data_IF_171179736141
#
_entry.id   IF_171179736141
#
_cell.length_a   1.000
_cell.length_b   1.000
_cell.length_c   1.000
_cell.angle_alpha   90.00
_cell.angle_beta   90.00
_cell.angle_gamma   90.00
#
_symmetry.space_group_name_H-M   'P 1'
#
loop_
_entity.id
_entity.type
_entity.pdbx_description
1 polymer ?
#
# COMPACT_ATOMS: atom_id res chain seq x y z
N UNK A 1 -12.52 -2.35 -29.15
CA UNK A 1 -12.20 -1.39 -28.48
C UNK A 1 -10.78 -2.18 -27.49
N UNK A 2 -10.82 -3.03 -26.47
CA UNK A 2 -10.40 -3.30 -25.36
C UNK A 2 -8.98 -4.44 -26.32
N UNK A 3 -8.90 -4.90 -27.10
CA UNK A 3 -8.03 -6.05 -27.66
C UNK A 3 -6.82 -4.78 -28.81
N UNK A 4 -7.41 -3.83 -29.13
CA UNK A 4 -6.57 -2.72 -29.79
C UNK A 4 -5.54 -1.65 -28.95
N UNK A 5 -6.05 -1.97 -27.79
CA UNK A 5 -4.91 -1.28 -26.41
C UNK A 5 -3.82 -2.20 -26.39
N UNK A 6 -3.97 -3.41 -25.91
CA UNK A 6 -3.42 -4.93 -26.12
C UNK A 6 -2.29 -5.15 -27.03
N UNK A 7 -2.62 -4.51 -28.22
CA UNK A 7 -1.73 -4.69 -29.48
C UNK A 7 -1.28 -3.82 -29.84
N UNK A 8 -0.84 -2.44 -29.17
CA UNK A 8 -0.45 -0.89 -29.20
C UNK A 8 -0.41 -0.77 -31.07
N UNK A 9 -1.40 -1.00 -31.47
CA UNK A 9 -2.06 -0.51 -32.81
C UNK A 9 -2.88 0.13 -32.48
N UNK A 10 -3.01 1.60 -32.48
CA UNK A 10 -3.51 2.96 -32.66
C UNK A 10 -3.98 3.32 -33.74
N UNK A 11 -5.15 2.86 -34.37
CA UNK A 11 -5.30 3.06 -35.64
C UNK A 11 -6.36 4.31 -35.20
N UNK A 12 -6.40 5.19 -35.18
CA UNK A 12 -6.69 6.58 -34.92
C UNK A 12 -6.38 7.65 -35.87
N UNK A 13 -7.68 8.04 -36.50
CA UNK A 13 -7.32 9.08 -37.57
C UNK A 13 -7.05 10.46 -37.39
N UNK A 14 -6.88 10.43 -35.68
CA UNK A 14 -6.71 12.21 -35.23
C UNK A 14 -5.14 11.30 -34.40
N UNK A 15 -4.73 12.34 -35.04
CA UNK A 15 -3.09 12.45 -33.99
C UNK A 15 -3.16 12.63 -32.82
N UNK A 16 -3.52 14.04 -32.16
CA UNK A 16 -3.80 14.47 -31.01
C UNK A 16 -4.19 13.33 -30.07
N UNK A 17 -5.13 12.36 -30.23
CA UNK A 17 -6.12 11.44 -29.76
C UNK A 17 -4.65 10.44 -29.66
N UNK A 18 -4.18 9.99 -30.62
CA UNK A 18 -3.29 9.12 -30.63
C UNK A 18 -1.97 9.78 -29.39
N UNK A 19 -2.09 10.88 -29.06
CA UNK A 19 -0.80 11.10 -28.61
C UNK A 19 -1.27 10.95 -26.73
N UNK A 20 -2.13 11.10 -26.73
CA UNK A 20 -3.07 11.38 -25.53
C UNK A 20 -3.59 9.69 -24.85
N UNK A 21 -3.76 8.59 -25.77
CA UNK A 21 -3.68 7.31 -25.56
C UNK A 21 -2.14 6.83 -25.19
N UNK A 22 -1.61 7.36 -25.62
CA UNK A 22 0.02 6.71 -25.86
C UNK A 22 0.61 7.58 -24.22
N UNK A 23 0.28 8.81 -23.99
CA UNK A 23 0.63 9.77 -22.53
C UNK A 23 -0.28 8.86 -21.57
N UNK A 24 -1.37 8.26 -21.79
CA UNK A 24 -2.24 7.61 -20.43
C UNK A 24 -1.78 6.06 -20.30
N UNK A 25 -1.28 5.69 -21.45
CA UNK A 25 -0.66 3.57 -21.60
C UNK A 25 0.65 4.07 -20.52
N UNK A 26 1.92 5.00 -20.73
CA UNK A 26 2.97 5.45 -20.29
C UNK A 26 2.24 5.86 -18.90
N UNK A 27 1.39 6.93 -18.63
CA UNK A 27 1.24 6.73 -16.82
C UNK A 27 0.53 5.57 -16.27
N UNK A 28 -0.25 4.94 -17.00
CA UNK A 28 -0.50 3.80 -16.36
C UNK A 28 0.72 2.64 -16.16
N UNK A 29 1.36 2.49 -17.08
CA UNK A 29 2.47 1.53 -17.13
C UNK A 29 3.81 1.76 -15.66
N UNK A 30 3.81 3.06 -15.67
CA UNK A 30 4.56 3.95 -14.17
C UNK A 30 3.86 3.59 -12.99
N UNK A 31 2.23 3.43 -12.83
CA UNK A 31 1.60 2.69 -11.65
C UNK A 31 1.74 1.18 -11.63
N UNK A 32 1.80 0.43 -12.58
CA UNK A 32 1.49 -0.64 -12.22
C UNK A 32 2.53 -1.68 -11.38
N UNK A 33 3.76 -1.15 -11.27
CA UNK A 33 4.09 -1.62 -9.97
C UNK A 33 3.66 -1.18 -8.74
N UNK A 34 3.36 -0.29 -8.38
CA UNK A 34 2.66 0.37 -7.56
C UNK A 34 2.15 -0.69 -6.76
N UNK A 35 1.18 -0.78 -7.65
CA UNK A 35 -0.31 -2.09 -7.49
C UNK A 35 0.05 -3.30 -7.73
N UNK A 36 1.18 -3.37 -8.33
CA UNK A 36 2.29 -4.83 -8.08
C UNK A 36 2.77 -5.55 -6.82
N UNK A 37 3.44 -3.77 -6.40
CA UNK A 37 3.77 -4.42 -5.03
C UNK A 37 2.79 -5.45 -3.63
N UNK A 38 3.26 -6.11 -3.62
CA UNK A 38 2.48 -7.17 -2.23
C UNK A 38 2.55 -5.98 -1.07
N UNK A 39 1.34 -6.45 -0.36
CA UNK A 39 1.29 -5.83 1.17
C UNK A 39 2.34 -5.97 2.07
N UNK A 40 2.82 -6.93 2.07
CA UNK A 40 3.84 -8.16 3.04
C UNK A 40 4.86 -8.64 2.36
N UNK A 41 6.13 -8.39 3.37
CA UNK A 41 7.15 -9.08 2.70
C UNK A 41 7.59 -9.91 2.65
N UNK A 42 8.28 -10.49 1.59
CA UNK A 42 8.58 -11.73 1.00
C UNK A 42 7.36 -12.33 0.52
N UNK A 43 6.50 -12.28 0.40
CA UNK A 43 4.96 -12.82 -0.18
C UNK A 43 4.82 -12.34 -1.73
N UNK A 44 4.32 -13.49 -2.20
CA UNK A 44 3.45 -12.52 -3.38
C UNK A 44 1.89 -12.02 -3.57
N UNK A 45 1.23 -11.77 -4.41
CA UNK A 45 0.56 -11.08 -4.00
C UNK A 45 -0.90 -12.03 -4.00
N UNK A 46 -0.63 -13.82 -4.66
CA UNK A 46 -1.46 -14.52 -4.12
C UNK A 46 -1.14 -14.97 -2.93
N UNK A 47 -0.07 -15.03 -2.60
CA UNK A 47 0.09 -15.19 -1.22
C UNK A 47 -0.34 -14.24 -0.36
N UNK A 48 -0.07 -13.12 -0.63
CA UNK A 48 -1.27 -12.09 -0.14
C UNK A 48 -2.38 -12.33 0.49
N UNK A 49 -2.74 -12.55 -0.75
CA UNK A 49 -4.20 -12.95 -0.92
C UNK A 49 -5.08 -13.93 0.32
N UNK A 50 -4.11 -15.33 0.30
CA UNK A 50 -4.51 -16.23 1.14
C UNK A 50 -4.16 -15.35 2.80
N UNK A 51 -3.04 -14.86 3.26
CA UNK A 51 -3.18 -14.22 4.18
C UNK A 51 -4.20 -13.50 4.93
N UNK A 52 -5.04 -12.53 3.80
CA UNK A 52 -6.14 -11.77 4.24
C UNK A 52 -7.27 -12.99 4.11
N UNK A 53 -7.33 -13.89 3.44
CA UNK A 53 -8.33 -14.96 3.56
C UNK A 53 -8.47 -15.29 5.12
N UNK A 54 -6.91 -15.87 5.34
CA UNK A 54 -7.05 -16.47 6.84
C UNK A 54 -6.90 -15.82 7.53
N UNK A 55 -7.32 -14.75 7.57
CA UNK A 55 -7.64 -13.38 8.62
C UNK A 55 -9.08 -13.38 9.01
N UNK A 56 -9.33 -13.42 7.61
CA UNK A 56 -10.61 -13.58 7.73
C UNK A 56 -11.42 -14.58 8.23
N UNK A 57 -10.99 -15.58 7.95
CA UNK A 57 -11.46 -16.93 8.41
C UNK A 57 -11.60 -17.43 10.27
N UNK A 58 -10.07 -16.44 10.45
CA UNK A 58 -10.17 -16.75 11.65
C UNK A 58 -10.93 -15.35 12.65
N UNK A 59 -11.08 -14.96 12.04
CA UNK A 59 -12.76 -13.84 12.99
C UNK A 59 -13.82 -14.51 12.82
N UNK A 60 -13.97 -14.86 11.83
CA UNK A 60 -15.54 -15.86 11.13
C UNK A 60 -15.74 -17.11 12.99
N UNK A 61 -14.51 -18.02 12.80
CA UNK A 61 -14.10 -18.51 13.57
C UNK A 61 -14.12 -18.44 15.23
N UNK A 62 -13.40 -16.94 15.36
CA UNK A 62 -13.68 -16.29 16.50
C UNK A 62 -15.25 -16.07 16.80
N UNK A 63 -15.94 -15.39 15.94
CA UNK A 63 -17.30 -14.77 15.94
C UNK A 63 -18.04 -16.60 16.56
N UNK A 64 -17.97 -17.30 16.19
CA UNK A 64 -18.65 -18.96 16.00
C UNK A 64 -18.13 -19.08 17.64
N UNK A 65 -17.07 -19.13 18.41
CA UNK A 65 -16.47 -19.58 19.18
C UNK A 65 -16.98 -18.78 20.17
N UNK A 66 -17.42 -17.38 20.00
CA UNK A 66 -17.44 -16.42 20.83
C UNK A 66 -19.26 -16.68 21.12
N UNK A 67 -20.00 -16.90 20.33
CA UNK A 67 -21.10 -17.52 20.49
C UNK A 67 -21.88 -18.66 21.30
N UNK A 68 -20.77 -19.08 21.61
CA UNK A 68 -20.99 -20.81 22.57
C UNK A 68 -20.04 -20.16 23.91
N UNK A 69 -19.62 -18.84 24.03
CA UNK A 69 -19.26 -18.39 25.45
C UNK A 69 -17.52 -18.43 25.52
N UNK A 70 -16.73 -19.10 24.88
CA UNK A 70 -15.49 -19.23 24.36
C UNK A 70 -14.82 -17.72 23.63
N UNK A 71 -14.39 -16.95 24.60
CA UNK A 71 -13.00 -16.15 24.26
C UNK A 71 -11.90 -16.39 23.48
N UNK A 72 -11.57 -15.99 22.56
CA UNK A 72 -10.11 -16.45 22.04
C UNK A 72 -9.87 -15.35 20.76
N UNK A 73 -8.50 -15.15 21.21
CA UNK A 73 -7.63 -14.15 20.44
C UNK A 73 -7.49 -14.55 19.01
N UNK A 74 -7.16 -13.66 17.92
CA UNK A 74 -7.11 -14.31 16.66
C UNK A 74 -5.52 -14.97 16.66
N UNK A 75 -4.34 -14.05 17.79
CA UNK A 75 -3.09 -14.50 17.74
C UNK A 75 -2.99 -15.88 18.15
N UNK A 76 -4.02 -16.51 19.22
CA UNK A 76 -4.01 -17.85 19.79
C UNK A 76 -4.61 -18.73 18.99
N UNK A 77 -5.49 -18.67 17.56
CA UNK A 77 -5.74 -19.72 16.64
C UNK A 77 -4.28 -19.70 15.89
N UNK A 78 -3.83 -18.60 15.17
CA UNK A 78 -2.73 -18.66 14.67
C UNK A 78 -1.71 -19.67 15.28
N UNK A 79 -0.88 -19.16 16.55
CA UNK A 79 -0.50 -19.91 17.19
C UNK A 79 -0.82 -21.60 17.36
N UNK A 80 -2.09 -21.93 17.75
CA UNK A 80 -2.50 -23.58 17.04
C UNK A 80 -1.86 -23.50 16.33
N UNK A 81 -2.75 -23.33 14.69
CA UNK A 81 -2.44 -23.43 13.39
C UNK A 81 -0.81 -24.13 13.11
N UNK A 82 -0.11 -22.97 13.70
CA UNK A 82 1.91 -22.90 13.89
C UNK A 82 1.62 -24.35 14.43
N UNK A 83 1.82 -24.36 16.07
CA UNK A 83 1.49 -25.61 16.64
C UNK A 83 1.37 -26.93 15.80
N UNK A 84 0.36 -26.81 15.37
CA UNK A 84 -0.63 -28.26 14.93
C UNK A 84 0.41 -28.25 13.50
N UNK A 85 1.02 -27.69 12.93
CA UNK A 85 1.15 -27.96 11.49
C UNK A 85 0.08 -27.92 10.48
N UNK A 86 -0.99 -26.69 10.36
CA UNK A 86 -2.41 -26.52 9.65
C UNK A 86 -1.62 -25.25 9.36
N UNK A 87 -1.80 -25.50 7.88
CA UNK A 87 -1.60 -24.62 6.45
C UNK A 87 -0.15 -23.96 6.30
N UNK A 88 0.19 -23.32 5.21
CA UNK A 88 1.48 -22.96 5.10
C UNK A 88 1.98 -22.16 6.27
N UNK A 89 3.38 -22.61 6.70
CA UNK A 89 3.61 -21.87 7.95
C UNK A 89 4.05 -20.54 7.58
N UNK A 90 4.56 -19.90 6.17
CA UNK A 90 5.16 -18.86 5.96
C UNK A 90 3.50 -17.80 6.12
N UNK A 91 2.27 -18.10 5.35
CA UNK A 91 1.19 -17.49 5.14
C UNK A 91 0.74 -17.56 6.86
N UNK A 92 0.87 -18.29 7.35
CA UNK A 92 0.11 -18.66 8.89
C UNK A 92 1.14 -17.55 9.83
N UNK A 93 2.22 -17.99 9.82
CA UNK A 93 3.17 -16.76 10.60
C UNK A 93 3.13 -15.31 10.27
N UNK A 94 2.60 -15.24 9.30
CA UNK A 94 2.59 -13.44 8.63
C UNK A 94 1.74 -12.89 9.17
N UNK A 95 0.41 -14.19 8.94
CA UNK A 95 -0.90 -13.64 9.95
C UNK A 95 -0.94 -13.45 11.20
N UNK A 96 -0.24 -14.54 11.80
CA UNK A 96 0.23 -14.13 13.29
C UNK A 96 1.02 -12.97 13.68
N UNK A 97 2.39 -12.62 13.07
CA UNK A 97 2.23 -11.42 13.69
C UNK A 97 1.90 -10.20 13.00
N UNK A 98 0.61 -10.50 12.26
CA UNK A 98 -0.20 -9.38 11.77
C UNK A 98 -1.29 -9.40 13.17
N UNK A 99 -1.72 -10.30 13.43
CA UNK A 99 -2.43 -10.12 14.90
C UNK A 99 -1.85 -9.51 15.97
N UNK A 100 -0.61 -9.12 15.73
CA UNK A 100 -0.09 -8.67 16.77
C UNK A 100 0.50 -7.14 16.65
N UNK A 101 -0.38 -6.03 16.83
CA UNK A 101 -0.69 -4.31 16.98
C UNK A 101 1.46 -4.28 17.26
N UNK A 102 1.95 -4.10 17.90
CA UNK A 102 2.86 -4.05 18.33
C UNK A 102 4.23 -4.67 16.96
N UNK A 103 3.85 -5.40 16.39
CA UNK A 103 5.05 -6.25 15.48
C UNK A 103 4.96 -6.23 14.29
N UNK A 104 3.40 -5.54 14.00
CA UNK A 104 2.71 -5.59 12.24
C UNK A 104 3.28 -5.41 11.64
N UNK A 105 4.02 -4.04 12.02
CA UNK A 105 4.49 -3.70 11.00
C UNK A 105 6.35 -4.12 10.09
N UNK A 106 6.22 -5.24 11.29
CA UNK A 106 7.83 -6.21 10.60
C UNK A 106 7.25 -6.79 9.47
N UNK A 107 6.50 -7.34 9.19
CA UNK A 107 6.04 -7.87 8.13
C UNK A 107 5.42 -7.13 6.91
N UNK A 108 4.78 -5.75 7.48
CA UNK A 108 4.22 -4.98 5.90
C UNK A 108 5.76 -4.70 5.15
N UNK A 109 5.31 -4.71 3.78
CA UNK A 109 6.20 -3.84 2.85
C UNK A 109 6.23 -2.52 3.31
N UNK A 110 7.85 -1.70 2.50
CA UNK A 110 7.93 -0.76 2.66
C UNK A 110 7.71 -0.20 1.24
N UNK A 111 7.66 -0.68 0.46
CA UNK A 111 7.66 -0.77 -1.00
C UNK A 111 6.75 0.07 -1.74
N UNK A 112 5.44 0.40 -1.19
CA UNK A 112 4.55 1.48 -1.72
C UNK A 112 5.08 3.08 -1.14
N UNK A 113 5.68 3.11 0.05
CA UNK A 113 5.97 3.99 0.87
C UNK A 113 7.15 4.85 -0.01
N UNK A 114 8.19 3.39 -0.32
CA UNK A 114 9.32 4.24 -0.78
C UNK A 114 9.13 4.33 -2.08
N UNK A 115 8.50 3.95 -3.15
CA UNK A 115 7.27 4.51 -4.29
C UNK A 115 7.30 5.94 -4.26
N UNK A 116 5.95 6.07 -2.95
CA UNK A 116 5.79 7.42 -3.07
C UNK A 116 6.63 8.64 -2.63
N UNK A 117 7.22 7.58 -1.51
CA UNK A 117 8.73 9.59 -1.50
C UNK A 117 10.35 9.54 -2.40
N UNK A 118 10.08 8.20 -3.55
CA UNK A 118 10.69 8.24 -4.78
C UNK A 118 9.84 9.07 -5.33
N UNK A 119 8.68 9.28 -6.07
CA UNK A 119 7.97 10.12 -6.41
C UNK A 119 6.67 10.65 -6.34
N UNK A 120 6.93 11.91 -5.47
CA UNK A 120 5.88 12.94 -4.26
C UNK A 120 4.77 13.19 -5.65
N UNK A 121 5.22 13.51 -7.07
CA UNK A 121 4.35 13.85 -8.28
C UNK A 121 2.89 12.60 -8.52
N UNK A 122 3.50 11.86 -8.06
CA UNK A 122 2.21 10.70 -7.31
C UNK A 122 0.44 11.14 -6.72
N UNK A 123 1.57 11.45 -5.25
CA UNK A 123 0.36 11.94 -4.99
C UNK A 123 -0.55 13.35 -5.01
N UNK A 124 -0.12 13.64 -6.05
CA UNK A 124 -0.92 15.39 -6.95
C UNK A 124 -1.50 14.74 -7.32
N UNK A 125 -1.13 13.74 -8.53
CA UNK A 125 -2.21 13.21 -9.37
C UNK A 125 -2.96 11.91 -8.96
N UNK A 126 -2.84 11.18 -8.21
CA UNK A 126 -3.01 9.98 -7.40
C UNK A 126 -3.20 10.44 -5.65
N UNK A 127 -3.79 11.01 -5.27
CA UNK A 127 -4.12 11.15 -4.22
C UNK A 127 -4.66 10.20 -3.08
N UNK A 128 -5.59 9.23 -3.68
CA UNK A 128 -5.26 7.61 -3.14
C UNK A 128 -4.11 6.88 -2.93
N UNK A 129 -2.95 7.06 -2.76
CA UNK A 129 -2.09 6.65 -2.80
C UNK A 129 -1.06 7.12 -1.50
N UNK A 130 -1.56 8.82 -1.62
CA UNK A 130 -1.53 9.54 -0.12
C UNK A 130 -1.87 8.88 0.80
N UNK A 131 -3.46 8.29 0.94
CA UNK A 131 -4.14 8.03 2.32
C UNK A 131 -3.64 6.17 2.34
N UNK A 132 -3.06 5.70 1.53
CA UNK A 132 -2.96 4.41 1.66
C UNK A 132 -1.73 4.15 2.91
N UNK A 133 -0.93 5.30 2.90
CA UNK A 133 0.58 5.39 3.81
C UNK A 133 -0.16 5.08 5.45
N UNK A 134 0.97 5.01 6.00
CA UNK A 134 0.83 5.32 7.33
C UNK A 134 0.87 7.15 8.07
N UNK A 135 0.02 6.97 8.77
CA UNK A 135 -0.27 8.50 9.44
C UNK A 135 1.05 9.03 9.68
N UNK A 136 2.22 8.88 10.47
CA UNK A 136 3.61 9.38 10.50
C UNK A 136 4.04 9.19 9.07
N UNK A 137 4.03 8.51 8.09
CA UNK A 137 4.41 8.75 6.62
C UNK A 137 4.04 9.59 6.15
N UNK A 138 2.52 9.86 6.29
CA UNK A 138 1.67 11.06 5.53
C UNK A 138 2.36 12.74 6.16
N UNK A 139 2.50 12.52 7.52
CA UNK A 139 2.88 14.13 8.08
C UNK A 139 4.32 14.06 7.55
N UNK A 140 5.38 12.77 7.38
CA UNK A 140 6.81 13.19 6.51
C UNK A 140 6.79 13.20 5.43
N UNK A 141 5.87 12.92 4.73
CA UNK A 141 5.39 13.02 3.15
C UNK A 141 5.28 14.55 2.95
N UNK A 142 4.32 15.14 3.95
CA UNK A 142 3.77 16.48 4.12
C UNK A 142 5.14 17.36 4.23
N UNK A 143 5.98 17.21 5.36
CA UNK A 143 6.62 18.51 5.84
C UNK A 143 7.50 18.54 4.59
N UNK A 144 8.16 17.20 3.83
CA UNK A 144 9.11 16.80 2.65
C UNK A 144 8.84 18.20 1.84
N UNK A 145 7.51 17.58 1.29
CA UNK A 145 7.03 17.41 -0.27
C UNK A 145 5.96 18.63 -0.60
N UNK A 146 5.17 18.77 0.42
CA UNK A 146 4.03 20.08 0.68
C UNK A 146 4.33 21.07 -0.40
N UNK A 147 3.74 21.79 -0.91
CA UNK A 147 4.22 23.19 -1.40
C UNK A 147 3.91 24.75 -0.47
N UNK A 148 3.56 24.05 1.27
CA UNK A 148 2.95 24.63 1.95
C UNK A 148 4.69 24.66 3.37
N UNK A 149 5.10 23.11 2.96
CA UNK A 149 6.54 23.50 3.81
C UNK A 149 7.76 24.40 3.00
N UNK A 150 7.38 24.45 1.34
CA UNK A 150 8.38 25.71 1.21
C UNK A 150 8.32 26.89 1.46
N UNK A 151 7.21 27.62 1.11
CA UNK A 151 6.24 28.93 2.04
C UNK A 151 6.52 28.88 3.28
N UNK A 152 7.32 27.87 4.16
CA UNK A 152 7.65 28.01 5.74
C UNK A 152 9.43 28.30 5.73
N UNK A 153 9.90 27.84 5.09
CA UNK A 153 11.55 28.34 4.90
C UNK A 153 12.02 29.20 3.87
N UNK A 154 11.60 30.33 3.23
CA UNK A 154 11.67 31.63 2.29
C UNK A 154 11.28 32.24 3.80
N UNK A 155 10.29 32.12 4.55
CA UNK A 155 10.29 33.27 5.29
C UNK A 155 11.31 33.97 6.77
N UNK A 156 12.64 33.30 6.64
CA UNK A 156 13.72 34.29 7.27
C UNK A 156 14.56 34.69 6.35
N UNK A 157 13.90 35.99 5.71
CA UNK A 157 14.41 37.15 5.06
C UNK A 157 15.09 37.64 6.58
N UNK A 158 16.92 38.01 6.25
CA UNK A 158 17.18 39.22 7.19
C UNK A 158 16.28 40.21 7.55
N UNK A 159 16.52 40.73 8.88
CA UNK A 159 16.02 41.46 9.56
C UNK A 159 17.34 42.57 9.24
N UNK A 160 17.61 43.53 8.47
CA UNK A 160 17.99 44.50 8.46
C UNK A 160 17.87 45.39 9.60
N UNK A 161 18.78 45.51 10.01
CA UNK A 161 18.64 46.44 11.51
C UNK A 161 19.06 47.77 11.08
N UNK A 162 17.90 48.50 10.92
CA UNK A 162 17.84 50.08 10.58
C UNK A 162 19.07 50.70 11.54
N UNK A 163 19.39 51.57 11.31
CA UNK A 163 20.88 52.97 11.56
C UNK A 163 19.53 53.90 11.63
#
# INVERSE_FOLDING_TARGET
NRQAVENKRFNVADPRLEETLRRRAGAIDLLQPYFDAPKYKGLTKAEEEQVDSLITLADEVRGLLSLKGISVSRGKLFEFMLKGGVGDPKIVSTAFVLSKRDIAHLVKTTTRRDMVFANPDLVTFYSFVFYDLSDEDQEEWFTRFSPRSAIGLEAKAPRLEEE
#
